data_IF_755951634803
#
_entry.id   IF_755951634803
#
_cell.length_a   1.000
_cell.length_b   1.000
_cell.length_c   1.000
_cell.angle_alpha   90.00
_cell.angle_beta   90.00
_cell.angle_gamma   90.00
#
_symmetry.space_group_name_H-M   'P 1'
#
loop_
_entity.id
_entity.type
_entity.pdbx_description
1 polymer ?
#
# COMPACT_ATOMS: atom_id res chain seq x y z
N UNK A 1 -15.70 -2.68 -7.13
CA UNK A 1 -14.74 -3.48 -5.96
C UNK A 1 -14.09 -2.73 -4.99
N UNK A 2 -13.87 -2.48 -3.92
CA UNK A 2 -12.63 -2.17 -3.18
C UNK A 2 -11.33 -3.10 -3.17
N UNK A 3 -11.30 -4.57 -3.75
CA UNK A 3 -10.17 -4.83 -4.35
C UNK A 3 -9.82 -4.15 -5.58
N UNK A 4 -10.40 -4.00 -6.38
CA UNK A 4 -9.73 -3.18 -7.87
C UNK A 4 -9.27 -1.93 -7.67
N UNK A 5 -10.02 -1.36 -6.88
CA UNK A 5 -9.83 0.18 -6.31
C UNK A 5 -8.58 0.49 -5.46
N UNK A 6 -7.91 -0.94 -5.06
CA UNK A 6 -6.74 -1.27 -3.94
C UNK A 6 -5.66 -1.56 -5.06
N UNK A 7 -6.08 -2.51 -6.17
CA UNK A 7 -5.20 -2.85 -7.22
C UNK A 7 -4.68 -1.78 -8.16
N UNK A 8 -5.12 -0.60 -8.52
CA UNK A 8 -5.18 0.51 -8.98
C UNK A 8 -4.50 2.10 -8.57
N UNK A 9 -5.07 1.61 -7.23
CA UNK A 9 -3.80 2.35 -6.39
C UNK A 9 -2.53 2.38 -6.15
N UNK A 10 -1.90 0.61 -5.57
CA UNK A 10 -0.89 0.13 -5.96
C UNK A 10 -0.20 0.31 -7.38
N UNK A 11 -0.93 0.34 -8.58
CA UNK A 11 -0.46 0.07 -9.84
C UNK A 11 0.16 1.86 -9.52
N UNK A 12 -0.42 2.50 -8.95
CA UNK A 12 -0.17 3.94 -9.38
C UNK A 12 0.91 4.42 -8.15
N UNK A 13 1.11 3.90 -7.17
CA UNK A 13 2.06 4.27 -6.42
C UNK A 13 3.38 3.13 -7.22
N UNK A 14 2.98 2.16 -7.53
CA UNK A 14 4.44 1.54 -8.58
C UNK A 14 5.09 2.40 -9.63
N UNK A 15 4.17 2.66 -10.56
CA UNK A 15 4.52 3.82 -11.82
C UNK A 15 5.25 5.17 -10.54
N UNK A 16 4.76 5.42 -9.62
CA UNK A 16 5.27 6.74 -8.79
C UNK A 16 6.89 6.14 -8.29
N UNK A 17 6.80 4.95 -8.27
CA UNK A 17 8.52 4.46 -7.48
C UNK A 17 9.16 3.89 -8.79
N UNK A 18 9.04 3.88 -10.02
CA UNK A 18 9.64 3.73 -11.20
C UNK A 18 9.71 4.96 -12.00
N UNK A 19 9.39 6.37 -11.39
CA UNK A 19 9.76 7.74 -12.15
C UNK A 19 11.13 7.72 -11.38
N UNK A 20 11.85 7.94 -12.07
CA UNK A 20 13.51 8.59 -11.99
C UNK A 20 13.24 10.19 -11.39
N UNK A 21 12.39 11.00 -11.75
CA UNK A 21 11.96 12.03 -10.98
C UNK A 21 11.69 11.89 -9.55
N UNK A 22 11.08 10.82 -9.08
CA UNK A 22 10.59 10.42 -7.62
C UNK A 22 11.99 10.91 -6.66
N UNK A 23 12.24 11.60 -6.05
CA UNK A 23 13.01 12.15 -4.66
C UNK A 23 12.90 11.08 -3.68
N UNK A 24 12.79 9.83 -4.12
CA UNK A 24 12.90 8.56 -2.68
C UNK A 24 13.86 8.32 -2.80
N UNK A 25 14.78 7.38 -2.04
CA UNK A 25 15.54 7.08 -1.85
C UNK A 25 15.63 5.34 -1.93
N UNK A 26 16.72 4.55 -1.90
CA UNK A 26 16.55 3.27 -2.52
C UNK A 26 15.74 2.44 -1.52
N UNK A 27 16.24 2.88 -0.30
CA UNK A 27 15.67 2.75 1.20
C UNK A 27 14.09 2.61 0.62
N UNK A 28 13.46 4.00 0.60
CA UNK A 28 12.24 4.34 0.80
C UNK A 28 11.35 3.70 -0.47
N UNK A 29 11.98 3.46 -1.23
CA UNK A 29 11.60 2.63 -2.66
C UNK A 29 11.47 1.01 -2.12
N UNK A 30 12.47 0.23 -1.62
CA UNK A 30 12.05 -0.78 -1.44
C UNK A 30 10.89 -1.16 -0.41
N UNK A 31 11.06 -0.08 0.57
CA UNK A 31 10.03 -0.53 1.82
C UNK A 31 8.42 -0.01 1.07
N UNK A 32 8.14 0.89 0.63
CA UNK A 32 6.81 0.77 -0.51
C UNK A 32 6.65 -0.39 -1.32
N UNK A 33 8.15 -0.73 -1.97
CA UNK A 33 8.05 -2.19 -2.92
C UNK A 33 7.62 -3.47 -2.03
N UNK A 34 8.15 -3.75 -1.29
CA UNK A 34 7.59 -4.66 0.33
C UNK A 34 6.85 -4.36 0.85
N UNK A 35 5.82 -3.26 1.02
CA UNK A 35 4.66 -2.93 1.94
C UNK A 35 3.47 -3.21 0.24
N UNK A 36 3.39 -3.08 -0.85
CA UNK A 36 2.71 -3.38 -1.67
C UNK A 36 2.68 -4.61 -2.40
N UNK A 37 3.61 -5.73 -2.29
CA UNK A 37 4.12 -7.08 -2.21
C UNK A 37 3.31 -7.57 -1.00
N UNK A 38 3.31 -7.10 -0.26
CA UNK A 38 2.23 -8.11 1.18
C UNK A 38 1.08 -7.28 0.73
N UNK A 39 0.58 -6.74 0.32
CA UNK A 39 -0.64 -6.36 0.07
C UNK A 39 -1.10 -7.05 -1.16
N UNK A 40 -0.58 -7.50 -1.87
CA UNK A 40 -0.84 -8.58 -2.94
C UNK A 40 -0.64 -9.37 -2.54
N UNK A 41 0.31 -10.12 -1.95
CA UNK A 41 -0.24 -11.71 -1.50
C UNK A 41 -1.24 -11.58 -0.64
N UNK A 42 -2.03 -10.80 0.30
CA UNK A 42 -3.04 -10.71 1.18
C UNK A 42 -4.10 -10.67 -0.14
N UNK A 43 -4.40 -9.92 -1.28
CA UNK A 43 -5.12 -10.04 -1.85
C UNK A 43 -5.30 -11.04 -3.01
N UNK A 44 -4.29 -11.65 -3.05
CA UNK A 44 -4.17 -13.12 -3.71
C UNK A 44 -4.96 -14.23 -2.88
N UNK A 45 -5.04 -14.40 -1.79
CA UNK A 45 -5.26 -15.04 -0.78
C UNK A 45 -7.05 -14.69 -0.54
N UNK A 46 -7.64 -13.45 -0.47
CA UNK A 46 -8.77 -13.17 -0.59
C UNK A 46 -9.85 -13.05 -1.65
N UNK A 47 -8.73 -13.19 -3.23
CA UNK A 47 -9.66 -13.55 -4.23
C UNK A 47 -9.67 -15.11 -4.24
N UNK A 48 -8.80 -15.80 -3.59
CA UNK A 48 -8.59 -17.55 -3.72
C UNK A 48 -9.75 -17.76 -3.00
N UNK A 49 -10.80 -17.12 -1.95
CA UNK A 49 -12.35 -17.40 -1.12
C UNK A 49 -11.55 -18.29 -0.09
N UNK A 50 -10.17 -18.26 0.35
CA UNK A 50 -9.90 -18.54 1.79
C UNK A 50 -10.40 -17.59 2.81
N UNK A 51 -10.64 -17.96 4.20
CA UNK A 51 -10.70 -16.67 5.00
C UNK A 51 -9.43 -16.29 5.00
N UNK A 52 -9.67 -15.15 4.76
CA UNK A 52 -8.49 -13.98 4.98
C UNK A 52 -8.79 -13.41 6.42
N UNK A 53 -7.57 -13.92 7.21
CA UNK A 53 -7.85 -12.94 8.28
C UNK A 53 -7.75 -11.89 8.37
N UNK A 54 -8.34 -11.17 9.33
CA UNK A 54 -7.65 -9.66 9.95
C UNK A 54 -6.43 -9.62 9.79
N UNK A 55 -5.75 -8.91 8.92
CA UNK A 55 -4.21 -8.49 9.31
C UNK A 55 -3.69 -6.94 9.85
N UNK A 56 -4.53 -6.62 11.30
CA UNK A 56 -4.37 -5.20 11.70
C UNK A 56 -2.90 -4.80 11.43
N UNK A 57 -1.60 -5.90 11.39
CA UNK A 57 -0.14 -5.46 10.87
C UNK A 57 0.12 -5.26 9.83
N UNK A 58 -0.53 -5.42 8.98
CA UNK A 58 -0.79 -4.62 7.22
C UNK A 58 -1.40 -2.94 7.89
N UNK A 59 -2.09 -2.96 8.27
CA UNK A 59 -2.74 -1.31 7.85
C UNK A 59 -2.07 -0.95 9.04
N UNK A 60 -1.52 -1.24 10.24
CA UNK A 60 -0.36 -0.45 11.10
C UNK A 60 0.73 -0.14 10.51
N UNK A 61 1.27 -1.11 9.60
CA UNK A 61 2.49 -1.08 8.89
C UNK A 61 2.56 0.02 8.03
N UNK A 62 1.13 0.40 6.95
CA UNK A 62 1.03 1.53 6.10
C UNK A 62 0.71 2.57 6.45
N UNK A 63 -0.17 2.49 7.67
CA UNK A 63 -0.12 3.93 8.62
C UNK A 63 1.08 4.44 8.82
N UNK A 64 1.99 3.89 9.41
CA UNK A 64 3.30 4.01 10.15
C UNK A 64 4.15 5.27 8.35
N UNK A 65 4.37 3.99 7.87
CA UNK A 65 4.84 4.41 6.33
C UNK A 65 3.79 5.88 5.73
N UNK A 66 2.93 6.19 6.19
CA UNK A 66 2.35 6.73 5.21
C UNK A 66 2.27 8.19 6.59
N UNK A 67 2.97 8.18 8.05
CA UNK A 67 3.00 9.23 8.95
C UNK A 67 5.07 9.95 8.35
N UNK A 68 5.52 8.51 8.01
CA UNK A 68 6.71 8.68 7.60
C UNK A 68 6.90 9.77 6.37
N UNK A 69 6.04 9.16 5.35
CA UNK A 69 6.26 9.91 4.34
C UNK A 69 5.30 11.06 4.22
N UNK A 70 4.63 11.58 4.74
CA UNK A 70 3.76 12.95 4.99
C UNK A 70 4.67 14.01 5.48
N UNK A 71 5.82 13.79 6.18
CA UNK A 71 6.76 14.54 6.20
C UNK A 71 7.82 14.97 4.48
N UNK A 72 7.73 13.98 4.06
CA UNK A 72 8.98 14.37 2.53
C UNK A 72 7.92 14.24 1.89
N UNK A 73 7.07 13.47 1.27
CA UNK A 73 6.07 12.87 0.38
C UNK A 73 4.70 13.12 0.75
N UNK A 74 3.95 14.53 0.71
CA UNK A 74 2.66 14.58 1.41
C UNK A 74 1.68 13.51 -0.08
N UNK A 75 2.68 13.83 -0.90
CA UNK A 75 1.34 13.41 -2.15
C UNK A 75 1.70 11.38 -2.26
N UNK A 76 2.50 10.93 -1.63
CA UNK A 76 3.00 9.65 -1.71
C UNK A 76 1.63 9.18 -0.09
N UNK A 77 2.11 9.97 0.71
CA UNK A 77 1.49 9.57 2.21
C UNK A 77 0.13 9.72 1.99
N UNK A 78 -0.68 10.04 1.22
CA UNK A 78 -2.12 10.52 0.44
C UNK A 78 -2.42 9.38 -0.10
N UNK A 79 -1.95 8.72 -1.14
CA UNK A 79 -2.08 7.25 -1.85
C UNK A 79 -2.19 6.31 -0.38
N UNK A 80 -0.67 6.15 0.09
CA UNK A 80 -0.48 5.14 1.33
C UNK A 80 -1.87 5.55 2.25
N UNK A 81 -2.93 6.92 2.72
CA UNK A 81 -4.25 6.17 3.54
C UNK A 81 -4.99 5.63 2.61
N UNK A 82 -4.86 6.50 1.51
CA UNK A 82 -6.01 5.81 0.62
C UNK A 82 -6.02 3.77 0.40
N UNK A 83 -4.91 3.33 0.25
CA UNK A 83 -4.77 1.99 0.31
C UNK A 83 -5.04 1.77 1.75
N UNK A 84 -4.61 1.52 2.40
CA UNK A 84 -4.68 1.76 4.35
C UNK A 84 -6.33 2.25 4.46
N UNK A 85 -7.15 2.93 3.74
CA UNK A 85 -8.62 2.88 3.99
C UNK A 85 -9.47 1.88 3.36
N UNK A 86 -8.40 1.50 1.85
CA UNK A 86 -9.31 0.29 1.18
C UNK A 86 -9.19 -0.76 1.92
N UNK A 87 -8.28 -1.17 2.81
CA UNK A 87 -7.26 -2.64 3.74
C UNK A 87 -8.32 -2.84 4.44
N UNK A 88 -8.93 -1.43 5.48
CA UNK A 88 -9.64 -1.79 6.65
C UNK A 88 -11.06 -1.41 5.98
N UNK A 89 -11.90 -1.21 5.12
CA UNK A 89 -13.09 -1.24 4.58
C UNK A 89 -13.41 -2.72 3.96
N UNK A 90 -12.37 -3.30 3.68
CA UNK A 90 -12.08 -4.87 3.32
C UNK A 90 -11.94 -5.65 4.48
N UNK A 91 -12.05 -5.13 5.56
CA UNK A 91 -11.41 -5.87 6.89
C UNK A 91 -10.38 -6.54 6.77
N UNK A 92 -9.40 -5.94 6.43
CA UNK A 92 -8.04 -6.46 6.50
C UNK A 92 -7.20 -5.77 7.31
#
# INVERSE_FOLDING_TARGET
>A
MPTQRLKAQLESLQDTLNDPNAELTAEEREALQNMANNIYAHLLVKEGDEPAEEDPTLVDGVNLMAEQFAVRHPTLAGTLRSVMQTLSDMGI
#
